data_IF_093226836099
#
_entry.id   IF_093226836099
#
_cell.length_a   1.000
_cell.length_b   1.000
_cell.length_c   1.000
_cell.angle_alpha   90.00
_cell.angle_beta   90.00
_cell.angle_gamma   90.00
#
_symmetry.space_group_name_H-M   'P 1'
#
loop_
_entity.id
_entity.type
_entity.pdbx_description
1 polymer ?
#
# COMPACT_ATOMS: atom_id res chain seq x y z
N UNK A 1 1.03 -15.11 6.38
CA UNK A 1 1.92 -13.94 6.35
C UNK A 1 0.80 -12.76 7.26
N UNK A 2 0.08 -13.19 7.72
CA UNK A 2 -0.42 -12.45 8.89
C UNK A 2 -0.42 -12.82 9.97
N UNK A 3 -0.38 -13.61 10.52
CA UNK A 3 -0.68 -14.86 11.67
C UNK A 3 0.21 -14.48 12.89
N UNK A 4 1.09 -13.62 12.68
CA UNK A 4 2.38 -13.38 13.72
C UNK A 4 2.29 -12.19 13.93
N UNK A 5 1.51 -11.32 13.40
CA UNK A 5 1.74 -9.70 13.06
C UNK A 5 1.00 -9.01 14.72
N UNK A 6 1.72 -8.30 14.54
CA UNK A 6 1.49 -6.69 16.33
C UNK A 6 0.80 -6.00 15.64
N UNK A 7 0.23 -5.22 16.01
CA UNK A 7 -0.57 -3.73 15.29
C UNK A 7 -0.28 -3.06 17.04
N UNK A 8 0.79 -2.02 16.91
CA UNK A 8 1.18 -1.80 17.96
C UNK A 8 0.68 -0.44 18.04
N UNK A 9 0.10 0.27 17.14
CA UNK A 9 -1.15 1.64 16.94
C UNK A 9 -2.27 1.79 16.37
N UNK A 10 -3.16 2.85 16.24
CA UNK A 10 -3.90 3.01 15.42
C UNK A 10 -4.01 4.41 14.97
N UNK A 11 -4.77 5.14 14.11
CA UNK A 11 -5.02 6.52 13.59
C UNK A 11 -3.48 6.58 12.75
N UNK A 12 -3.66 7.96 12.02
CA UNK A 12 -2.64 8.22 11.08
C UNK A 12 -2.59 9.85 10.39
N UNK A 13 -2.07 10.59 10.78
CA UNK A 13 -1.79 11.77 11.10
C UNK A 13 -0.90 12.26 9.25
N UNK A 14 -0.79 11.37 8.51
CA UNK A 14 -0.71 11.46 6.82
C UNK A 14 -1.53 11.94 6.36
N UNK A 15 -2.72 11.93 6.46
CA UNK A 15 -4.46 12.62 5.41
C UNK A 15 -4.41 12.46 4.27
N UNK A 16 -3.54 11.17 3.78
CA UNK A 16 -3.16 11.33 1.80
C UNK A 16 -4.72 10.94 1.53
N UNK A 17 -4.64 11.79 0.50
CA UNK A 17 -6.14 12.17 -0.29
C UNK A 17 -7.13 11.01 -0.43
N UNK A 18 -6.42 10.11 -0.91
CA UNK A 18 -7.20 8.57 -1.30
C UNK A 18 -7.36 7.31 0.15
N UNK A 19 -6.74 7.95 1.30
CA UNK A 19 -7.20 6.88 2.44
C UNK A 19 -7.88 7.19 3.55
N UNK A 20 -8.65 6.14 3.92
CA UNK A 20 -9.51 6.29 4.45
C UNK A 20 -9.18 6.22 6.14
N UNK A 21 -8.04 5.92 6.34
CA UNK A 21 -7.15 5.58 7.79
C UNK A 21 -7.32 6.94 8.91
N UNK A 22 -7.26 7.86 7.88
CA UNK A 22 -7.29 9.14 9.14
C UNK A 22 -8.87 9.77 9.22
N UNK A 23 -9.65 9.07 9.06
CA UNK A 23 -10.78 9.14 9.13
C UNK A 23 -11.59 8.53 9.49
N UNK A 24 -11.34 6.89 9.53
CA UNK A 24 -11.60 5.80 10.40
C UNK A 24 -11.18 5.71 12.08
N UNK A 25 -9.69 5.56 11.76
CA UNK A 25 -8.81 5.34 12.95
C UNK A 25 -8.69 6.51 13.89
N UNK A 26 -8.88 8.12 12.69
CA UNK A 26 -8.46 9.37 13.42
C UNK A 26 -7.19 9.77 12.75
N UNK A 27 -6.91 10.84 12.89
CA UNK A 27 -5.69 11.62 12.52
C UNK A 27 -4.73 11.32 14.11
N UNK A 28 -4.77 11.64 15.06
CA UNK A 28 -4.21 11.30 16.66
C UNK A 28 -3.72 9.73 16.35
N UNK A 29 -2.56 9.18 16.41
CA UNK A 29 -1.62 8.44 16.52
C UNK A 29 -1.72 7.88 18.23
N UNK A 30 -2.61 6.55 18.29
CA UNK A 30 -3.26 6.38 19.63
C UNK A 30 -2.09 4.91 20.00
N UNK A 31 -1.18 5.08 20.75
CA UNK A 31 0.02 3.66 20.53
C UNK A 31 -0.78 3.29 21.90
N UNK A 32 -0.43 1.64 21.64
CA UNK A 32 -0.02 0.51 22.78
C UNK A 32 0.92 0.87 23.64
N UNK A 33 1.20 0.33 25.08
CA UNK A 33 1.90 0.73 25.61
C UNK A 33 3.09 -0.35 25.10
N UNK A 34 4.03 -0.07 26.08
CA UNK A 34 5.57 -1.37 25.60
C UNK A 34 5.21 -2.46 25.96
N UNK A 35 4.73 -2.40 26.99
CA UNK A 35 4.28 -3.76 28.11
C UNK A 35 3.21 -4.43 27.28
N UNK A 36 2.22 -3.89 26.76
CA UNK A 36 1.13 -4.40 26.36
C UNK A 36 1.66 -5.63 24.96
N UNK A 37 2.52 -4.93 24.07
CA UNK A 37 3.31 -4.97 22.84
C UNK A 37 3.99 -6.72 23.14
N UNK A 38 4.76 -6.34 24.54
CA UNK A 38 5.61 -7.54 24.79
C UNK A 38 5.01 -8.89 25.55
N UNK A 39 3.71 -8.45 25.56
CA UNK A 39 3.09 -9.36 26.37
C UNK A 39 2.14 -10.28 25.41
N UNK A 40 2.12 -9.47 24.37
CA UNK A 40 1.26 -10.15 23.07
C UNK A 40 2.28 -10.67 22.03
N UNK A 41 3.50 -10.30 21.82
CA UNK A 41 4.93 -11.21 21.73
C UNK A 41 5.17 -12.44 22.41
N UNK A 42 4.98 -12.67 24.00
CA UNK A 42 5.24 -13.82 24.50
C UNK A 42 4.59 -14.50 24.39
N UNK A 43 2.72 -13.96 24.33
CA UNK A 43 1.51 -15.24 23.79
C UNK A 43 2.05 -15.92 22.41
N UNK A 44 2.55 -14.76 21.47
CA UNK A 44 2.72 -15.77 20.16
C UNK A 44 3.73 -16.58 20.43
N UNK A 45 4.78 -16.01 20.90
CA UNK A 45 5.91 -16.98 21.19
C UNK A 45 5.50 -18.45 21.71
N UNK A 46 4.49 -18.49 22.71
CA UNK A 46 3.79 -19.85 23.09
C UNK A 46 3.48 -20.62 22.11
N UNK A 47 2.81 -20.10 20.86
CA UNK A 47 1.89 -20.86 19.92
C UNK A 47 3.05 -21.56 19.28
N UNK A 48 2.32 -23.18 19.14
CA UNK A 48 3.00 -24.34 18.68
C UNK A 48 3.96 -23.84 17.52
N UNK A 49 2.92 -23.49 16.62
CA UNK A 49 3.62 -23.08 15.21
C UNK A 49 4.61 -22.21 14.98
N UNK A 50 4.56 -21.49 16.14
CA UNK A 50 5.52 -20.49 16.02
C UNK A 50 7.43 -20.37 16.24
N UNK A 51 7.90 -19.97 14.79
CA UNK A 51 9.54 -20.31 14.48
C UNK A 51 10.26 -19.54 15.02
N UNK A 52 9.81 -18.54 15.13
CA UNK A 52 11.11 -17.44 15.83
C UNK A 52 10.92 -16.10 15.26
N UNK A 53 9.81 -15.91 14.80
CA UNK A 53 9.62 -14.81 13.66
C UNK A 53 8.19 -14.43 13.25
N UNK A 54 8.54 -12.75 13.86
CA UNK A 54 7.10 -12.05 13.83
C UNK A 54 7.26 -11.51 12.36
N UNK A 55 5.98 -11.72 11.80
CA UNK A 55 6.11 -11.48 10.40
C UNK A 55 5.70 -9.47 9.83
N UNK A 56 5.09 -9.47 10.90
CA UNK A 56 5.10 -7.42 11.20
C UNK A 56 4.88 -7.02 12.64
N UNK A 57 5.59 -6.37 12.85
CA UNK A 57 5.70 -5.46 14.05
C UNK A 57 5.18 -4.08 13.64
N UNK A 58 4.09 -3.34 13.40
CA UNK A 58 3.87 -2.40 12.53
C UNK A 58 2.51 -1.65 13.35
N UNK A 59 1.96 -0.96 12.16
CA UNK A 59 0.70 -0.37 12.10
C UNK A 59 0.24 0.28 10.91
N UNK A 60 -0.60 1.37 10.87
CA UNK A 60 -1.36 1.74 9.52
C UNK A 60 -0.11 2.55 8.77
N UNK A 61 1.07 3.21 9.73
CA UNK A 61 2.26 3.88 9.22
C UNK A 61 3.08 3.50 10.19
N UNK A 62 3.98 2.05 9.79
CA UNK A 62 5.26 1.73 10.73
C UNK A 62 5.61 2.52 11.87
N UNK A 63 6.54 3.73 11.05
CA UNK A 63 6.77 4.64 11.73
C UNK A 63 6.11 6.02 12.18
N UNK A 64 5.29 5.50 12.77
CA UNK A 64 4.58 6.76 13.41
C UNK A 64 3.88 6.39 14.95
N UNK A 65 4.68 5.54 15.54
CA UNK A 65 4.57 4.72 16.93
C UNK A 65 4.81 6.23 17.94
N UNK A 66 4.27 6.58 18.86
CA UNK A 66 4.93 7.25 19.53
C UNK A 66 4.60 9.22 19.22
N UNK A 67 4.78 9.08 17.95
CA UNK A 67 4.89 10.45 17.30
C UNK A 67 3.38 10.90 17.86
N UNK A 68 3.21 12.80 17.96
CA UNK A 68 2.12 13.25 18.65
C UNK A 68 2.32 14.59 18.34
N UNK A 69 1.47 15.95 18.88
CA UNK A 69 1.91 17.17 19.00
C UNK A 69 2.49 17.66 20.10
N UNK A 70 3.58 18.31 19.39
CA UNK A 70 3.87 18.94 21.34
C UNK A 70 2.71 19.86 22.11
N UNK A 71 2.03 20.84 21.73
CA UNK A 71 0.84 21.08 21.94
C UNK A 71 -0.34 20.17 21.40
N UNK A 72 -1.26 19.20 22.26
CA UNK A 72 -2.19 19.21 22.22
C UNK A 72 -3.66 19.54 22.03
N UNK A 73 -3.39 20.57 23.19
CA UNK A 73 -4.73 21.63 22.67
C UNK A 73 -4.85 22.38 21.35
N UNK A 74 -3.62 22.32 20.70
CA UNK A 74 -3.53 23.36 19.31
C UNK A 74 -4.03 22.11 18.54
N UNK A 75 -3.58 20.72 18.57
CA UNK A 75 -3.88 19.95 17.81
C UNK A 75 -5.75 19.48 17.93
N UNK A 76 -6.14 19.47 18.98
CA UNK A 76 -7.75 19.61 19.11
C UNK A 76 -8.41 20.47 18.39
N UNK A 77 -7.82 21.44 17.88
CA UNK A 77 -8.57 22.75 17.00
C UNK A 77 -8.02 22.78 16.23
N UNK A 78 -7.39 22.01 15.59
CA UNK A 78 -6.47 21.85 14.10
C UNK A 78 -7.31 21.63 12.99
N UNK A 79 -7.22 22.46 11.92
CA UNK A 79 -8.23 21.96 10.53
C UNK A 79 -7.43 21.32 9.47
N UNK A 80 -5.86 21.76 10.03
CA UNK A 80 -5.43 20.70 8.35
C UNK A 80 -5.43 19.27 8.35
N UNK A 81 -5.81 18.70 7.23
CA UNK A 81 -5.96 17.54 6.96
C UNK A 81 -4.62 16.44 6.88
N UNK A 82 -3.70 17.14 7.04
CA UNK A 82 -2.02 16.26 7.46
C UNK A 82 -1.51 16.97 7.77
N UNK A 83 -0.85 16.24 8.80
CA UNK A 83 0.38 16.72 9.50
C UNK A 83 1.95 16.76 8.87
N UNK A 84 1.91 15.95 7.42
CA UNK A 84 2.81 16.19 6.94
C UNK A 84 3.12 16.42 5.60
N UNK A 85 2.15 16.91 5.10
CA UNK A 85 1.96 17.30 3.92
C UNK A 85 1.11 19.21 3.98
N UNK A 86 1.45 20.05 3.31
CA UNK A 86 2.55 20.40 1.83
C UNK A 86 3.88 20.74 2.65
N UNK A 87 3.99 20.35 4.10
CA UNK A 87 5.32 20.18 4.90
C UNK A 87 4.96 19.46 6.44
N UNK A 88 5.92 19.05 6.68
CA UNK A 88 5.99 18.55 8.13
C UNK A 88 5.42 19.61 9.06
N UNK A 89 4.70 19.57 9.98
CA UNK A 89 3.96 20.45 11.49
C UNK A 89 5.04 20.73 12.04
N UNK A 90 4.99 21.89 12.28
CA UNK A 90 6.76 22.43 13.37
C UNK A 90 5.86 21.60 14.86
N UNK A 91 4.45 21.72 15.01
CA UNK A 91 4.29 20.80 16.68
C UNK A 91 4.44 19.37 16.50
N UNK A 92 4.45 19.01 15.62
CA UNK A 92 4.88 17.42 15.35
C UNK A 92 5.95 16.73 16.06
N UNK A 93 6.12 16.36 17.12
CA UNK A 93 7.46 15.82 17.40
C UNK A 93 7.44 14.14 16.90
N UNK A 94 8.45 14.10 15.71
CA UNK A 94 9.28 13.03 14.63
C UNK A 94 9.84 11.91 15.49
N UNK A 95 9.99 12.23 16.65
CA UNK A 95 11.02 11.19 17.46
C UNK A 95 10.70 9.36 17.30
N UNK A 96 11.98 8.90 16.82
CA UNK A 96 11.63 7.41 16.50
C UNK A 96 11.85 6.99 18.06
N UNK A 97 12.43 7.49 19.03
CA UNK A 97 13.17 6.44 20.00
C UNK A 97 12.23 5.66 21.12
N UNK A 98 11.18 6.39 20.96
CA UNK A 98 10.40 5.31 21.43
C UNK A 98 9.65 3.57 20.87
N UNK A 99 9.53 4.01 19.36
CA UNK A 99 9.72 3.04 18.55
C UNK A 99 10.17 1.89 18.51
N UNK A 100 12.40 2.72 18.71
CA UNK A 100 13.18 1.70 18.99
C UNK A 100 13.45 0.84 20.12
N UNK A 101 12.98 1.52 21.74
CA UNK A 101 12.39 1.09 22.51
C UNK A 101 11.51 -0.45 22.53
N UNK A 102 10.51 -0.33 21.49
CA UNK A 102 9.58 -1.82 21.24
C UNK A 102 10.35 -2.14 20.70
N UNK A 103 11.06 -1.83 19.68
CA UNK A 103 12.08 -2.96 19.07
C UNK A 103 12.80 -3.91 19.74
N UNK A 104 13.52 -3.14 20.54
CA UNK A 104 14.65 -3.56 21.17
C UNK A 104 13.98 -4.62 22.08
N UNK A 105 12.54 -4.50 22.72
CA UNK A 105 12.05 -5.00 23.25
C UNK A 105 11.71 -6.45 22.95
N UNK A 106 10.91 -6.56 21.88
CA UNK A 106 10.61 -7.63 21.21
C UNK A 106 11.56 -8.59 21.32
N UNK A 107 12.58 -8.02 20.37
CA UNK A 107 13.89 -8.79 19.59
C UNK A 107 14.70 -9.49 21.18
N UNK A 108 14.32 -8.45 22.20
CA UNK A 108 15.31 -9.30 23.50
C UNK A 108 14.65 -10.05 23.89
N UNK A 109 13.27 -11.14 23.86
CA UNK A 109 12.64 -11.57 24.07
C UNK A 109 12.92 -13.05 23.39
N UNK A 110 13.45 -14.10 24.60
CA UNK A 110 13.85 -15.72 24.11
C UNK A 110 12.68 -16.03 23.37
N UNK A 111 13.27 -16.94 22.04
CA UNK A 111 12.29 -17.12 21.45
C UNK A 111 11.88 -16.33 20.16
N UNK A 112 12.78 -15.56 19.93
CA UNK A 112 12.58 -14.35 18.93
C UNK A 112 13.94 -14.04 18.25
N UNK A 113 13.62 -14.86 17.08
CA UNK A 113 14.77 -14.73 16.27
C UNK A 113 14.96 -13.76 15.13
N UNK A 114 14.00 -13.16 14.98
CA UNK A 114 13.41 -12.14 14.14
C UNK A 114 12.34 -11.26 14.20
N UNK A 115 12.09 -10.10 13.91
CA UNK A 115 10.98 -9.27 14.00
C UNK A 115 11.13 -8.51 12.74
N UNK A 116 9.79 -8.80 11.88
CA UNK A 116 9.77 -7.88 10.53
C UNK A 116 9.22 -6.63 10.25
N UNK A 117 8.90 -5.58 9.73
CA UNK A 117 8.12 -4.61 9.51
C UNK A 117 7.60 -4.78 8.23
N UNK A 118 6.57 -5.37 7.79
CA UNK A 118 5.38 -5.65 6.56
C UNK A 118 5.05 -4.37 6.17
N UNK A 119 4.53 -3.36 7.46
CA UNK A 119 4.15 -2.27 7.07
C UNK A 119 4.20 -1.41 6.46
N UNK A 120 3.72 0.28 6.10
CA UNK A 120 4.20 0.67 5.00
C UNK A 120 5.07 2.11 5.81
N UNK A 121 6.25 2.24 5.51
CA UNK A 121 7.37 3.09 5.87
C UNK A 121 6.86 4.43 5.73
N UNK A 122 7.00 5.94 6.09
CA UNK A 122 7.23 6.95 5.58
C UNK A 122 8.41 7.53 5.79
N UNK A 123 8.94 7.26 4.55
CA UNK A 123 10.36 7.78 4.06
C UNK A 123 10.47 9.60 4.20
N UNK A 124 9.40 10.49 4.04
CA UNK A 124 9.27 11.38 4.35
C UNK A 124 9.88 12.07 5.94
N UNK A 125 9.00 10.94 7.18
CA UNK A 125 9.47 11.22 8.79
C UNK A 125 10.69 10.73 8.81
N UNK A 126 11.52 9.99 8.38
CA UNK A 126 12.93 9.67 8.08
C UNK A 126 14.05 11.06 7.77
N UNK A 127 13.56 11.21 7.16
CA UNK A 127 14.42 11.97 6.23
C UNK A 127 14.10 13.91 6.93
N UNK A 128 12.91 13.63 7.37
CA UNK A 128 12.44 15.67 7.97
C UNK A 128 13.71 15.91 8.68
N UNK A 129 14.42 17.13 8.72
CA UNK A 129 14.98 17.79 9.78
C UNK A 129 14.50 18.46 10.87
N UNK A 130 14.54 17.88 11.84
CA UNK A 130 13.91 18.58 12.81
C UNK A 130 15.01 19.57 13.49
N UNK A 131 14.15 20.78 14.36
CA UNK A 131 15.14 21.11 14.95
C UNK A 131 15.68 20.61 16.39
N UNK A 132 15.22 19.90 16.61
CA UNK A 132 15.48 19.04 17.95
C UNK A 132 16.60 17.59 17.30
N UNK A 133 17.70 17.52 17.69
CA UNK A 133 18.65 16.84 16.87
C UNK A 133 18.70 15.67 17.23
N UNK A 134 18.26 15.30 18.92
CA UNK A 134 17.55 14.31 19.29
C UNK A 134 17.08 13.09 18.07
N UNK A 135 15.65 13.86 17.78
CA UNK A 135 14.94 13.29 17.11
C UNK A 135 15.56 13.08 15.65
N UNK A 136 16.50 13.81 15.24
CA UNK A 136 17.35 13.59 13.76
C UNK A 136 18.21 12.08 14.07
N UNK A 137 19.09 11.88 15.42
CA UNK A 137 19.88 11.04 15.52
C UNK A 137 18.89 9.86 15.58
N UNK A 138 17.88 9.99 16.17
CA UNK A 138 16.97 8.60 16.30
C UNK A 138 16.38 8.25 15.05
N UNK A 139 15.78 9.16 14.26
CA UNK A 139 15.24 8.85 12.72
C UNK A 139 16.63 8.13 11.75
N UNK A 140 17.74 8.83 12.26
CA UNK A 140 19.32 7.76 11.10
C UNK A 140 19.35 6.52 11.87
N UNK A 141 18.81 6.39 13.09
CA UNK A 141 19.11 5.32 13.71
C UNK A 141 18.20 4.22 13.84
N UNK A 142 16.57 5.13 13.27
CA UNK A 142 15.54 4.02 12.86
C UNK A 142 15.78 3.43 11.33
N UNK A 143 16.24 4.34 10.74
CA UNK A 143 16.59 4.16 9.31
C UNK A 143 17.84 3.04 9.57
N UNK A 144 19.21 2.95 9.70
CA UNK A 144 19.84 1.85 10.00
C UNK A 144 19.06 0.87 10.46
N UNK A 145 18.65 0.69 11.81
CA UNK A 145 17.97 -1.01 12.03
C UNK A 145 17.04 -1.07 11.64
N UNK A 146 15.54 -0.36 10.82
CA UNK A 146 14.89 -0.86 9.59
C UNK A 146 15.38 -1.91 9.45
N UNK A 147 16.43 -1.24 8.22
CA UNK A 147 17.33 -2.08 7.18
C UNK A 147 18.14 -2.83 7.26
N UNK A 148 18.51 -2.89 7.99
CA UNK A 148 20.06 -4.31 8.93
C UNK A 148 18.93 -4.84 9.46
N UNK A 149 17.59 -4.88 9.91
CA UNK A 149 17.47 -5.94 11.38
C UNK A 149 15.95 -6.51 10.69
N UNK A 150 15.24 -5.70 10.44
CA UNK A 150 13.83 -5.50 10.11
C UNK A 150 13.30 -6.03 8.78
N UNK A 151 13.81 -5.64 7.98
CA UNK A 151 14.17 -6.14 6.48
C UNK A 151 14.07 -7.23 5.91
N UNK A 152 13.19 -8.52 5.45
CA UNK A 152 13.60 -9.51 4.83
C UNK A 152 13.70 -9.43 3.67
N UNK A 153 14.59 -8.76 2.87
CA UNK A 153 15.31 -8.60 1.75
C UNK A 153 14.42 -7.65 0.98
N UNK A 154 13.08 -7.11 1.11
CA UNK A 154 12.31 -6.21 0.45
C UNK A 154 11.23 -5.55 1.25
N UNK A 155 12.40 -4.19 1.06
CA UNK A 155 11.23 -3.14 1.99
C UNK A 155 10.27 -2.44 0.85
N UNK A 156 8.86 -2.61 1.34
CA UNK A 156 8.18 -1.81 0.76
C UNK A 156 7.79 -0.53 1.13
N UNK A 157 7.70 0.40 0.21
CA UNK A 157 7.62 1.97 0.42
C UNK A 157 6.74 2.30 -0.15
N UNK A 158 5.78 3.52 -0.64
CA UNK A 158 4.92 4.03 -1.29
C UNK A 158 4.97 5.53 -1.57
N UNK A 159 6.11 5.37 -2.93
CA UNK A 159 5.77 6.93 -3.67
C UNK A 159 4.54 6.98 -3.92
N UNK A 160 3.98 6.51 -4.48
CA UNK A 160 2.72 6.30 -5.36
C UNK A 160 2.33 7.33 -6.78
N UNK A 161 3.13 7.84 -6.80
CA UNK A 161 3.27 8.38 -8.60
C UNK A 161 4.87 9.28 -8.19
N UNK A 162 5.15 9.33 -9.19
CA UNK A 162 6.49 10.29 -9.93
C UNK A 162 6.21 12.02 -10.33
N UNK A 163 4.75 12.10 -10.35
CA UNK A 163 4.37 13.25 -10.97
C UNK A 163 4.04 14.41 -9.69
N UNK A 164 4.79 15.57 -9.65
CA UNK A 164 4.78 16.57 -8.23
C UNK A 164 2.88 17.25 -8.23
N UNK A 165 2.82 17.45 -9.55
CA UNK A 165 1.23 17.56 -9.97
C UNK A 165 -0.11 16.60 -9.22
N UNK A 166 0.29 15.12 -9.46
CA UNK A 166 -0.70 14.07 -8.87
C UNK A 166 -0.39 14.00 -7.31
N UNK A 167 1.09 13.98 -7.00
CA UNK A 167 1.42 13.61 -5.42
C UNK A 167 1.01 14.83 -5.19
N UNK A 168 0.79 15.87 -5.16
CA UNK A 168 0.28 17.57 -4.37
C UNK A 168 -1.24 17.27 -4.25
N UNK A 169 -1.66 16.63 -5.00
CA UNK A 169 -3.27 15.95 -5.11
C UNK A 169 -3.58 14.75 -4.11
N UNK A 170 -2.32 13.78 -3.79
CA UNK A 170 -2.74 12.96 -3.19
C UNK A 170 -2.54 13.19 -2.02
N UNK A 171 -1.49 14.19 -1.86
CA UNK A 171 -0.85 14.93 0.10
C UNK A 171 0.11 13.93 -0.03
N UNK A 172 0.92 13.64 -1.02
CA UNK A 172 2.20 12.83 -0.56
C UNK A 172 3.47 13.69 -1.17
N UNK A 173 4.78 13.57 -0.49
CA UNK A 173 5.38 14.34 -0.35
C UNK A 173 6.30 14.22 -2.27
N UNK A 174 6.86 15.18 -2.57
CA UNK A 174 7.40 15.48 -3.80
C UNK A 174 8.21 13.98 -3.64
N UNK A 175 8.40 13.19 -5.39
CA UNK A 175 9.09 12.21 -5.64
C UNK A 175 10.53 12.43 -5.61
N UNK A 176 11.23 13.55 -5.44
CA UNK A 176 12.30 13.86 -5.35
C UNK A 176 12.88 13.21 -3.98
N UNK A 177 11.96 13.81 -3.13
CA UNK A 177 12.50 12.98 -1.35
C UNK A 177 12.28 11.03 -1.73
N UNK A 178 12.04 10.33 -2.47
CA UNK A 178 12.32 9.29 -2.90
C UNK A 178 13.59 9.13 -3.42
N UNK A 179 14.06 9.65 -4.26
CA UNK A 179 15.70 9.33 -4.94
C UNK A 179 16.58 9.73 -3.25
N UNK A 180 16.24 10.94 -2.55
CA UNK A 180 17.01 10.83 -0.99
C UNK A 180 17.37 9.43 -0.41
N UNK A 181 15.81 9.27 -0.32
CA UNK A 181 15.46 7.76 0.73
C UNK A 181 16.06 6.63 -0.31
N UNK A 182 16.21 6.30 -1.53
CA UNK A 182 16.81 5.33 -2.19
C UNK A 182 18.21 5.44 -2.03
N UNK A 183 18.46 7.00 -1.96
CA UNK A 183 20.31 6.55 -2.07
C UNK A 183 20.99 6.90 -0.23
N UNK A 184 20.23 6.80 0.57
CA UNK A 184 19.51 6.49 2.01
C UNK A 184 20.26 4.79 2.41
N UNK A 185 18.97 4.48 1.54
CA UNK A 185 18.57 2.70 1.37
C UNK A 185 19.96 2.44 1.29
N UNK A 186 20.42 3.00 -0.33
CA UNK A 186 21.59 2.30 -0.82
C UNK A 186 22.98 2.09 -0.28
N UNK A 187 23.12 3.08 0.34
CA UNK A 187 23.98 3.50 1.36
C UNK A 187 24.22 2.42 2.17
N UNK A 188 23.30 2.08 3.03
CA UNK A 188 23.00 1.12 4.74
C UNK A 188 23.03 -0.01 4.04
N UNK A 189 22.67 -0.58 3.40
CA UNK A 189 22.61 -1.54 2.36
C UNK A 189 24.53 -2.33 2.26
N UNK A 190 25.24 -1.35 1.54
CA UNK A 190 26.68 -1.10 1.33
C UNK A 190 26.94 -1.73 2.28
N UNK A 191 27.15 -0.75 3.33
CA UNK A 191 27.79 -0.44 4.37
C UNK A 191 27.70 -1.93 5.49
N UNK A 192 26.54 -2.44 5.42
CA UNK A 192 26.50 -3.28 5.67
C UNK A 192 25.82 -4.95 5.29
N UNK A 193 26.86 -5.03 3.97
CA UNK A 193 27.09 -5.91 3.08
C UNK A 193 26.09 -6.30 2.38
N UNK A 194 24.76 -5.73 2.64
CA UNK A 194 23.53 -6.68 2.48
C UNK A 194 22.82 -5.88 1.07
N UNK A 195 22.07 -6.95 0.36
CA UNK A 195 21.39 -7.27 -1.32
C UNK A 195 20.06 -6.96 -1.10
N UNK A 196 19.55 -6.19 -0.24
CA UNK A 196 17.88 -5.84 -0.24
C UNK A 196 17.26 -4.63 -1.35
N UNK A 197 16.35 -5.01 -1.53
CA UNK A 197 15.64 -4.68 -2.36
C UNK A 197 14.44 -3.22 -2.15
N UNK A 198 14.06 -2.13 -2.60
CA UNK A 198 12.98 -1.67 -2.07
C UNK A 198 11.89 -2.17 -3.39
N UNK A 199 10.97 -2.24 -3.08
CA UNK A 199 9.53 -2.48 -4.26
C UNK A 199 8.58 -1.17 -3.32
N UNK A 200 8.62 -0.35 -4.73
CA UNK A 200 7.79 0.75 -4.55
C UNK A 200 6.08 0.22 -5.02
N UNK A 201 5.60 1.29 -4.07
CA UNK A 201 3.70 1.09 -4.66
C UNK A 201 3.66 2.40 -5.26
N UNK A 202 2.68 2.28 -6.49
CA UNK A 202 2.40 3.39 -7.52
C UNK A 202 0.79 2.64 -7.87
N UNK A 203 0.27 3.88 -7.83
CA UNK A 203 -1.03 4.12 -8.30
C UNK A 203 -1.47 4.81 -9.24
N UNK A 204 -2.41 4.05 -10.36
CA UNK A 204 -2.49 4.59 -11.88
C UNK A 204 -3.97 5.52 -11.32
N UNK A 205 -4.61 6.22 -12.41
CA UNK A 205 -5.96 6.94 -12.76
C UNK A 205 -6.29 7.23 -11.48
N UNK A 206 -5.73 7.90 -10.72
CA UNK A 206 -5.92 8.56 -9.32
C UNK A 206 -6.61 9.72 -10.13
N UNK A 207 -7.26 10.56 -8.96
CA UNK A 207 -7.86 12.37 -9.71
C UNK A 207 -6.66 13.01 -10.10
N UNK A 208 -6.89 13.41 -11.04
CA UNK A 208 -5.27 14.45 -11.78
C UNK A 208 -4.71 13.72 -12.42
N UNK A 209 -4.72 12.79 -12.56
CA UNK A 209 -3.57 11.45 -12.80
C UNK A 209 -4.14 11.56 -14.31
N UNK A 210 -2.97 11.45 -15.51
CA UNK A 210 -3.20 11.84 -17.40
C UNK A 210 -1.91 10.19 -17.39
N UNK A 211 -2.52 10.46 -18.46
CA UNK A 211 -1.05 8.92 -19.49
C UNK A 211 0.04 9.40 -19.30
N UNK A 212 0.28 10.94 -19.90
CA UNK A 212 1.71 11.37 -19.61
C UNK A 212 2.30 11.29 -18.59
N UNK A 213 1.89 11.66 -17.08
CA UNK A 213 1.91 11.15 -16.24
C UNK A 213 2.58 9.79 -15.84
N UNK A 214 1.81 8.72 -16.59
CA UNK A 214 2.37 7.31 -16.42
C UNK A 214 3.61 7.09 -17.32
N UNK A 215 3.17 7.85 -18.31
CA UNK A 215 4.40 7.50 -19.79
C UNK A 215 5.35 8.23 -19.01
N UNK A 216 5.81 8.84 -18.19
CA UNK A 216 7.08 9.92 -17.59
C UNK A 216 7.21 8.76 -16.13
N UNK A 217 6.22 8.52 -15.49
CA UNK A 217 6.56 7.38 -14.38
C UNK A 217 7.16 6.04 -15.26
N UNK A 218 6.91 5.15 -16.29
CA UNK A 218 7.68 4.35 -16.78
C UNK A 218 9.39 4.95 -17.25
N UNK A 219 9.46 5.57 -17.70
CA UNK A 219 10.90 6.07 -17.81
C UNK A 219 11.63 6.25 -16.85
N UNK A 220 11.68 7.15 -15.74
CA UNK A 220 11.70 7.10 -14.71
C UNK A 220 12.02 5.71 -13.58
N UNK A 221 10.85 4.89 -14.12
CA UNK A 221 11.16 3.45 -13.17
C UNK A 221 12.09 2.70 -14.08
N UNK A 222 12.23 2.55 -15.52
CA UNK A 222 13.32 2.56 -16.22
C UNK A 222 14.39 2.79 -15.01
N UNK A 223 14.81 4.04 -15.54
CA UNK A 223 15.95 4.72 -14.95
C UNK A 223 16.31 4.29 -13.77
N UNK A 224 15.55 3.66 -12.90
CA UNK A 224 15.78 3.19 -11.77
C UNK A 224 16.03 1.53 -11.30
N UNK A 225 15.71 1.34 -12.62
CA UNK A 225 15.52 -0.71 -12.82
C UNK A 225 15.06 -0.85 -11.49
N UNK A 226 13.50 -0.56 -11.58
CA UNK A 226 12.28 -1.28 -11.18
C UNK A 226 11.19 -2.04 -12.01
N UNK A 227 10.96 -2.90 -12.27
CA UNK A 227 10.17 -3.88 -12.74
C UNK A 227 9.02 -4.42 -11.82
N UNK A 228 8.15 -3.03 -11.46
CA UNK A 228 7.11 -3.09 -10.77
C UNK A 228 6.05 -4.48 -10.48
N UNK A 229 5.63 -4.52 -9.50
CA UNK A 229 5.25 -5.67 -8.90
C UNK A 229 4.45 -5.28 -8.12
N UNK A 230 3.95 -4.23 -7.35
CA UNK A 230 3.31 -3.56 -6.92
C UNK A 230 2.23 -2.52 -7.03
N UNK A 231 1.53 -2.48 -8.16
CA UNK A 231 0.95 -1.35 -8.94
C UNK A 231 -0.75 -1.92 -8.85
N UNK A 232 -1.47 -0.87 -8.36
CA UNK A 232 -2.88 -0.53 -8.66
C UNK A 232 -3.54 0.61 -9.42
N UNK A 233 -4.98 0.39 -9.39
CA UNK A 233 -5.45 1.00 -10.38
C UNK A 233 -6.56 1.85 -8.64
N UNK A 234 -6.31 3.38 -9.22
CA UNK A 234 -7.37 3.91 -7.87
C UNK A 234 -8.90 3.32 -7.98
N UNK A 235 -9.01 3.15 -6.88
CA UNK A 235 -10.18 2.22 -6.46
C UNK A 235 -11.17 3.08 -5.60
N UNK A 236 -11.79 4.12 -6.09
CA UNK A 236 -13.12 5.09 -4.97
C UNK A 236 -12.99 4.38 -3.63
N UNK A 237 -12.47 4.94 -2.79
CA UNK A 237 -12.69 4.35 -1.33
C UNK A 237 -13.51 5.39 -0.35
N UNK A 238 -15.12 5.02 0.26
CA UNK A 238 -16.12 5.98 0.46
C UNK A 238 -15.22 7.05 1.98
N UNK A 239 -15.52 8.06 1.91
CA UNK A 239 -15.08 9.12 3.07
C UNK A 239 -13.59 9.97 2.73
N UNK A 240 -13.32 9.55 1.06
CA UNK A 240 -11.74 10.36 1.18
C UNK A 240 -11.74 11.24 0.22
N UNK A 241 -11.21 12.35 0.32
CA UNK A 241 -11.36 13.24 -0.63
C UNK A 241 -11.04 13.20 -2.06
N UNK A 242 -10.35 11.93 -2.38
CA UNK A 242 -10.00 12.02 -3.78
C UNK A 242 -11.36 10.75 -5.05
N UNK A 243 -12.01 10.89 -3.58
CA UNK A 243 -13.21 9.31 -3.97
C UNK A 243 -14.44 10.71 -4.57
N UNK A 244 -14.69 12.12 -3.93
CA UNK A 244 -14.94 13.11 -3.92
C UNK A 244 -15.39 13.43 -5.32
N UNK A 245 -13.92 14.03 -5.44
CA UNK A 245 -13.17 14.63 -7.09
C UNK A 245 -13.22 13.61 -8.03
N UNK A 246 -13.56 12.08 -7.96
CA UNK A 246 -13.47 11.29 -8.84
C UNK A 246 -14.97 11.10 -9.24
N UNK A 247 -15.85 11.34 -8.72
CA UNK A 247 -17.52 11.39 -8.87
C UNK A 247 -17.88 12.99 -9.07
N UNK A 248 -17.37 13.56 -8.87
CA UNK A 248 -17.67 15.20 -9.10
C UNK A 248 -17.02 15.63 -10.43
N UNK A 249 -15.56 15.14 -10.52
CA UNK A 249 -15.01 16.09 -11.52
C UNK A 249 -14.21 17.35 -11.40
N UNK A 250 -14.30 17.47 -10.23
CA UNK A 250 -13.95 18.87 -9.28
C UNK A 250 -12.73 18.65 -8.21
N UNK A 251 -11.93 19.29 -7.91
CA UNK A 251 -10.87 19.55 -6.77
C UNK A 251 -12.21 19.90 -5.45
N UNK A 252 -12.51 19.17 -4.29
CA UNK A 252 -13.28 19.52 -3.62
C UNK A 252 -13.37 20.76 -2.64
N UNK A 253 -12.00 21.68 -2.86
CA UNK A 253 -11.42 22.25 -2.06
C UNK A 253 -11.42 23.04 -2.73
N UNK A 254 -10.49 23.83 -4.10
CA UNK A 254 -10.61 25.04 -4.76
C UNK A 254 -11.85 25.23 -6.03
N UNK A 255 -12.65 23.69 -6.11
CA UNK A 255 -13.70 23.74 -7.53
C UNK A 255 -13.35 23.98 -8.70
N UNK A 256 -12.05 23.59 -8.69
CA UNK A 256 -11.51 23.55 -10.18
C UNK A 256 -11.74 21.92 -10.49
N UNK A 257 -11.95 21.87 -12.07
CA UNK A 257 -12.11 20.67 -12.68
C UNK A 257 -10.57 20.03 -12.58
N UNK A 258 -10.62 18.98 -12.39
CA UNK A 258 -10.23 17.43 -12.04
C UNK A 258 -10.36 16.27 -13.11
N UNK A 259 -9.16 15.80 -13.21
CA UNK A 259 -9.63 14.91 -14.88
C UNK A 259 -9.84 13.39 -13.67
N UNK A 260 -10.59 12.30 -14.24
CA UNK A 260 -10.52 11.09 -13.43
C UNK A 260 -10.93 10.54 -14.33
N UNK A 261 -10.19 9.19 -14.47
CA UNK A 261 -9.92 8.69 -15.76
C UNK A 261 -11.01 7.02 -14.96
N UNK A 262 -12.42 7.54 -15.19
CA UNK A 262 -13.80 7.22 -14.73
C UNK A 262 -14.19 5.45 -16.05
N UNK A 263 -13.29 5.58 -17.14
CA UNK A 263 -14.04 4.66 -18.33
C UNK A 263 -12.89 3.12 -17.77
N UNK A 264 -13.07 2.09 -18.36
CA UNK A 264 -11.76 0.68 -18.58
C UNK A 264 -11.06 0.93 -19.21
N UNK A 265 -11.13 1.38 -20.39
CA UNK A 265 -10.16 2.18 -21.46
C UNK A 265 -9.39 3.36 -20.93
N UNK A 266 -9.67 4.48 -20.54
CA UNK A 266 -9.02 4.84 -19.83
C UNK A 266 -8.05 4.45 -18.55
N UNK A 267 -8.57 3.67 -18.00
CA UNK A 267 -7.96 3.24 -16.66
C UNK A 267 -6.75 2.57 -17.10
N UNK A 268 -7.27 1.60 -18.39
CA UNK A 268 -6.20 0.48 -18.69
C UNK A 268 -4.88 1.26 -19.65
N UNK A 269 -5.36 2.72 -20.48
CA UNK A 269 -3.98 3.38 -20.71
C UNK A 269 -3.48 4.25 -19.74
N UNK A 270 -3.56 4.16 -18.69
CA UNK A 270 -2.76 4.65 -17.90
C UNK A 270 -2.30 3.44 -16.94
N UNK A 271 -2.78 2.69 -17.56
CA UNK A 271 -2.24 1.39 -16.41
C UNK A 271 -0.60 0.54 -17.45
N UNK A 272 -1.02 0.53 -18.27
CA UNK A 272 -0.37 -0.37 -19.14
C UNK A 272 1.22 0.20 -19.64
N UNK A 273 1.54 1.23 -18.60
CA UNK A 273 3.09 2.25 -18.59
C UNK A 273 3.75 1.58 -16.96
N UNK A 274 2.83 0.84 -16.44
CA UNK A 274 3.45 -0.14 -15.12
C UNK A 274 4.37 -1.21 -15.72
N UNK A 275 3.70 -1.66 -17.45
CA UNK A 275 4.57 -2.86 -17.51
C UNK A 275 4.96 -2.91 -18.79
N UNK A 276 5.84 -1.34 -19.12
CA UNK A 276 6.83 -1.04 -19.88
C UNK A 276 7.66 -2.20 -20.24
N UNK A 277 8.36 -2.95 -19.40
CA UNK A 277 9.90 -4.16 -19.38
C UNK A 277 8.60 -5.19 -19.53
N UNK A 278 7.57 -5.56 -20.28
CA UNK A 278 6.75 -7.03 -20.80
C UNK A 278 7.07 -6.18 -22.19
N UNK A 279 7.28 -7.43 -22.76
CA UNK A 279 7.26 -7.23 -24.35
C UNK A 279 6.09 -7.24 -25.26
N UNK A 280 5.41 -8.10 -24.59
CA UNK A 280 3.61 -8.20 -25.07
C UNK A 280 2.92 -6.62 -24.73
N UNK A 281 3.52 -6.01 -24.05
CA UNK A 281 2.77 -4.75 -23.68
C UNK A 281 3.75 -3.25 -24.70
N UNK A 282 4.59 -3.80 -24.96
CA UNK A 282 5.12 -2.80 -26.35
C UNK A 282 4.57 -2.30 -26.98
N UNK A 283 3.86 -2.96 -28.05
CA UNK A 283 2.97 -2.55 -28.92
C UNK A 283 1.76 -1.37 -28.98
N UNK A 284 1.26 -2.12 -27.42
CA UNK A 284 0.27 -0.99 -27.20
C UNK A 284 0.61 0.32 -26.22
N UNK A 285 2.35 0.40 -25.95
CA UNK A 285 2.44 1.63 -25.49
C UNK A 285 3.05 2.48 -26.41
N UNK A 286 3.84 2.18 -27.33
CA UNK A 286 4.11 2.83 -28.06
C UNK A 286 3.15 3.36 -29.23
N UNK A 287 1.77 2.72 -29.55
CA UNK A 287 0.41 3.40 -29.83
C UNK A 287 -0.06 4.69 -29.06
N UNK A 288 0.02 4.42 -27.73
CA UNK A 288 -0.58 4.51 -26.75
C UNK A 288 0.31 6.44 -26.64
N UNK A 289 1.31 6.09 -26.51
CA UNK A 289 2.37 7.77 -26.69
C UNK A 289 2.37 8.21 -27.65
N UNK A 290 2.39 7.91 -28.92
CA UNK A 290 1.85 8.11 -30.41
C UNK A 290 0.84 9.21 -30.21
N UNK A 291 -0.22 8.28 -29.72
CA UNK A 291 -1.40 9.11 -29.78
C UNK A 291 -1.85 10.75 -28.60
N UNK A 292 -1.09 10.42 -27.36
CA UNK A 292 -0.34 11.41 -26.32
C UNK A 292 -0.06 12.39 -27.06
N UNK A 293 1.09 12.32 -28.03
CA UNK A 293 1.96 13.43 -28.36
C UNK A 293 3.88 13.10 -27.86
N UNK A 294 3.56 12.00 -27.30
CA UNK A 294 4.88 11.77 -26.94
C UNK A 294 5.78 10.61 -27.33
N UNK A 295 5.60 10.55 -28.71
CA UNK A 295 6.52 9.52 -29.39
C UNK A 295 8.36 9.69 -28.65
N UNK A 296 8.28 11.31 -28.24
CA UNK A 296 9.63 11.27 -27.23
C UNK A 296 10.41 10.06 -26.33
N UNK A 297 9.21 9.12 -25.61
CA UNK A 297 9.80 8.80 -25.03
C UNK A 297 9.55 7.29 -25.29
N UNK A 298 9.39 6.91 -26.36
CA UNK A 298 9.73 5.81 -27.35
C UNK A 298 11.06 5.34 -27.06
N UNK A 299 11.90 5.82 -27.56
CA UNK A 299 12.80 6.22 -27.38
C UNK A 299 13.78 5.65 -25.56
N UNK A 300 13.65 6.73 -25.15
CA UNK A 300 14.05 6.44 -23.86
C UNK A 300 13.46 5.54 -23.44
N UNK A 301 12.43 4.83 -23.18
CA UNK A 301 11.60 3.33 -22.90
C UNK A 301 12.62 2.26 -23.65
N UNK A 302 12.88 2.08 -24.92
CA UNK A 302 13.29 0.58 -25.71
C UNK A 302 14.02 1.25 -26.04
N UNK A 303 15.11 2.00 -26.36
CA UNK A 303 16.43 2.11 -26.98
C UNK A 303 17.34 1.33 -26.11
N UNK A 304 17.88 0.20 -26.48
CA UNK A 304 18.73 -0.21 -25.76
C UNK A 304 18.32 -1.68 -24.88
N UNK A 305 17.21 -1.68 -24.87
CA UNK A 305 16.60 -2.67 -24.16
C UNK A 305 16.66 -4.20 -25.42
N UNK A 306 17.47 -4.96 -25.06
CA UNK A 306 17.59 -6.79 -24.87
C UNK A 306 16.48 -7.35 -24.51
N UNK A 307 15.43 -7.64 -25.01
CA UNK A 307 14.41 -8.84 -24.64
C UNK A 307 15.05 -10.20 -24.59
N UNK A 308 16.00 -10.65 -23.39
CA UNK A 308 16.12 -11.91 -23.68
C UNK A 308 14.87 -12.61 -23.62
N UNK A 309 14.33 -13.59 -24.68
CA UNK A 309 13.39 -14.21 -24.63
C UNK A 309 13.56 -15.23 -23.62
N UNK A 310 11.85 -14.81 -22.74
CA UNK A 310 11.53 -15.89 -21.81
C UNK A 310 12.65 -16.56 -20.71
N UNK A 311 13.69 -15.80 -20.09
CA UNK A 311 14.36 -16.36 -18.58
C UNK A 311 13.37 -16.65 -17.94
N UNK A 312 13.09 -18.06 -17.87
CA UNK A 312 12.18 -18.77 -16.21
C UNK A 312 12.67 -18.31 -15.34
N UNK A 313 11.82 -17.47 -14.68
CA UNK A 313 12.61 -17.09 -13.03
C UNK A 313 12.38 -18.52 -12.72
N UNK A 314 13.89 -19.22 -12.44
CA UNK A 314 13.99 -20.19 -11.50
C UNK A 314 14.26 -19.56 -10.28
N UNK A 315 13.14 -20.12 -9.21
CA UNK A 315 12.91 -20.01 -8.15
C UNK A 315 14.09 -20.91 -7.52
N UNK A 316 15.37 -20.92 -7.53
CA UNK A 316 16.35 -21.82 -7.56
C UNK A 316 17.93 -20.74 -7.00
N UNK A 317 17.45 -19.86 -6.00
CA UNK A 317 18.51 -19.12 -5.56
C UNK A 317 18.31 -18.76 -3.97
N UNK A 318 17.64 -19.39 -3.02
CA UNK A 318 17.51 -19.23 -1.77
C UNK A 318 17.89 -20.77 -1.33
N UNK A 319 19.11 -21.12 -1.17
CA UNK A 319 19.42 -21.26 0.21
C UNK A 319 19.74 -22.98 0.15
N UNK A 320 21.13 -23.21 -0.29
CA UNK A 320 21.30 -24.67 -0.81
C UNK A 320 21.97 -24.73 0.94
N UNK A 321 21.04 -26.21 1.51
CA UNK A 321 21.14 -26.87 2.96
C UNK A 321 21.76 -28.14 2.22
N UNK A 322 22.85 -28.92 3.17
CA UNK A 322 23.63 -29.94 3.04
C UNK A 322 22.82 -31.46 2.47
N UNK A 323 23.11 -31.79 1.42
CA UNK A 323 23.05 -33.33 1.21
C UNK A 323 22.79 -34.06 2.03
N UNK A 324 21.54 -35.13 1.71
CA UNK A 324 21.53 -36.82 2.14
C UNK A 324 21.18 -37.44 1.53
N UNK A 325 22.12 -38.52 1.45
CA UNK A 325 22.16 -39.52 0.79
C UNK A 325 20.86 -40.26 0.38
N UNK A 326 20.90 -40.87 -1.11
CA UNK A 326 20.05 -41.55 -1.84
C UNK A 326 19.37 -42.58 -1.03
N UNK A 327 18.57 -43.09 -0.97
CA UNK A 327 17.89 -44.51 -0.59
C UNK A 327 16.27 -44.36 -1.90
N UNK A 328 16.53 -45.54 -2.86
CA UNK A 328 15.68 -45.90 -3.72
C UNK A 328 14.28 -46.13 -3.14
N UNK A 329 13.32 -45.74 -3.69
CA UNK A 329 11.73 -46.90 -3.74
C UNK A 329 11.15 -46.04 -5.24
N UNK A 330 10.71 -46.49 -5.59
CA UNK A 330 9.89 -46.78 -7.09
C UNK A 330 8.22 -46.87 -6.53
N UNK A 331 7.26 -45.89 -7.53
CA UNK A 331 6.29 -46.17 -7.91
C UNK A 331 5.29 -46.08 -6.79
N UNK A 332 4.19 -45.08 -7.12
CA UNK A 332 2.97 -44.84 -7.11
C UNK A 332 2.87 -43.49 -7.03
N UNK A 333 2.23 -42.87 -8.14
CA UNK A 333 1.89 -41.43 -8.35
C UNK A 333 1.29 -40.85 -9.05
N UNK A 334 0.25 -41.59 -9.68
CA UNK A 334 -0.77 -41.34 -11.15
C UNK A 334 -2.17 -40.87 -11.04
N UNK A 335 -2.48 -41.37 -9.34
CA UNK A 335 -4.39 -41.68 -9.35
C UNK A 335 -4.57 -40.27 -8.53
N UNK A 336 -4.17 -39.52 -7.80
CA UNK A 336 -4.55 -38.38 -7.28
C UNK A 336 -4.86 -37.09 -8.02
N UNK A 337 -4.11 -37.21 -9.17
CA UNK A 337 -4.66 -35.39 -9.86
C UNK A 337 -5.76 -35.40 -10.38
N UNK A 338 -6.37 -36.68 -10.52
CA UNK A 338 -8.06 -37.01 -11.43
C UNK A 338 -9.08 -36.21 -10.27
N UNK A 339 -9.27 -37.11 -9.17
CA UNK A 339 -9.79 -37.02 -8.22
C UNK A 339 -10.60 -35.42 -8.06
N UNK A 340 -9.06 -34.54 -7.75
CA UNK A 340 -9.68 -33.27 -7.46
C UNK A 340 -9.63 -32.67 -8.73
N UNK A 341 -9.89 -32.96 -9.59
CA UNK A 341 -10.82 -32.20 -11.34
C UNK A 341 -12.38 -32.70 -11.24
N UNK A 342 -12.86 -33.87 -10.56
CA UNK A 342 -13.76 -34.47 -10.68
C UNK A 342 -14.64 -33.55 -9.37
N UNK A 343 -14.05 -33.53 -8.77
CA UNK A 343 -14.73 -32.95 -6.98
C UNK A 343 -14.96 -31.15 -7.58
N UNK A 344 -14.25 -30.31 -8.31
CA UNK A 344 -14.23 -28.75 -8.82
C UNK A 344 -15.36 -29.09 -9.69
N UNK A 345 -15.63 -30.16 -10.55
CA UNK A 345 -16.76 -30.13 -11.37
C UNK A 345 -18.41 -30.32 -10.72
N UNK A 346 -18.49 -31.21 -9.55
CA UNK A 346 -19.37 -31.59 -9.14
C UNK A 346 -19.77 -30.33 -7.88
N UNK A 347 -18.78 -29.00 -7.49
CA UNK A 347 -19.08 -27.82 -6.63
C UNK A 347 -19.77 -26.87 -7.66
N UNK A 348 -19.58 -26.94 -8.75
CA UNK A 348 -19.68 -25.64 -9.78
C UNK A 348 -21.25 -26.25 -9.87
N UNK A 349 -21.62 -27.42 -10.41
CA UNK A 349 -22.86 -28.08 -10.93
C UNK A 349 -24.04 -27.51 -9.49
N UNK A 350 -23.53 -27.66 -8.45
CA UNK A 350 -24.66 -27.91 -6.97
C UNK A 350 -24.87 -25.74 -7.08
N UNK A 351 -23.44 -24.69 -7.63
CA UNK A 351 -23.97 -23.92 -6.90
C UNK A 351 -25.11 -22.72 -7.88
N UNK A 352 -24.73 -23.41 -9.28
CA UNK A 352 -25.62 -23.38 -10.57
C UNK A 352 -27.31 -23.24 -9.79
N UNK A 353 -27.23 -24.69 -9.45
CA UNK A 353 -28.94 -25.08 -9.18
C UNK A 353 -29.10 -24.43 -8.13
N UNK A 354 -28.65 -24.10 -7.02
CA UNK A 354 -28.65 -23.41 -5.80
C UNK A 354 -29.21 -21.66 -6.02
N UNK A 355 -28.33 -21.65 -7.57
CA UNK A 355 -28.45 -19.84 -7.25
C UNK A 355 -30.38 -19.79 -8.88
N UNK A 356 -30.14 -20.88 -9.51
CA UNK A 356 -31.24 -20.54 -10.60
C UNK A 356 -32.85 -20.99 -9.36
N UNK A 357 -32.47 -22.06 -8.58
CA UNK A 357 -33.68 -22.45 -7.52
C UNK A 357 -34.05 -20.91 -6.62
N UNK A 358 -33.14 -20.27 -6.17
CA UNK A 358 -33.28 -18.94 -5.40
C UNK A 358 -34.16 -17.49 -6.26
N UNK A 359 -33.31 -18.07 -7.49
CA UNK A 359 -34.53 -17.23 -8.39
C UNK A 359 -35.75 -17.36 -8.69
N UNK A 360 -35.98 -18.94 -8.79
CA UNK A 360 -37.51 -19.13 -9.03
C UNK A 360 -38.54 -18.98 -7.52
N UNK A 361 -37.90 -18.77 -6.48
CA UNK A 361 -38.32 -18.27 -5.59
C UNK A 361 -38.68 -17.11 -4.83
N UNK A 362 -38.11 -16.37 -5.49
CA UNK A 362 -37.78 -14.65 -5.83
C UNK A 362 -38.63 -14.18 -6.50
N UNK A 363 -39.47 -15.16 -7.81
CA UNK A 363 -40.01 -14.48 -8.51
C UNK A 363 -41.76 -14.70 -8.42
N UNK A 364 -42.02 -14.98 -7.22
CA UNK A 364 -43.56 -15.76 -6.72
C UNK A 364 -43.83 -14.97 -5.89
N UNK A 365 -42.82 -13.77 -5.23
CA UNK A 365 -43.35 -12.90 -4.14
C UNK A 365 -43.84 -11.69 -4.80
N UNK A 366 -43.47 -11.44 -5.54
CA UNK A 366 -43.87 -9.75 -6.14
C UNK A 366 -45.41 -9.21 -6.69
N UNK A 367 -46.22 -9.62 -5.69
CA UNK A 367 -47.25 -9.00 -6.69
C UNK A 367 -48.25 -7.51 -6.18
N UNK A 368 -48.33 -6.56 -6.13
CA UNK A 368 -48.43 -5.32 -5.80
C UNK A 368 -49.52 -5.21 -5.49
N UNK A 369 -49.92 -5.05 -4.12
CA UNK A 369 -51.66 -4.59 -3.74
C UNK A 369 -51.29 -2.85 -4.00
N UNK A 370 -52.57 -2.32 -4.51
CA UNK A 370 -52.90 -0.72 -5.05
C UNK A 370 -53.19 -0.23 -3.54
N UNK A 371 -52.66 0.42 -3.13
CA UNK A 371 -53.54 1.46 -2.33
C UNK A 371 -53.31 2.89 -2.56
N UNK A 372 -54.79 3.26 -2.61
CA UNK A 372 -55.15 3.89 -3.31
C UNK A 372 -54.60 5.75 -2.59
N UNK A 373 -54.32 6.56 -3.12
CA UNK A 373 -53.59 7.70 -2.58
C UNK A 373 -54.56 8.77 -2.62
N UNK A 374 -55.06 9.28 -1.37
CA UNK A 374 -55.40 10.25 -1.04
C UNK A 374 -54.96 11.76 -0.40
N UNK A 375 -55.50 12.86 -1.46
CA UNK A 375 -54.47 14.10 -1.51
C UNK A 375 -55.04 15.10 -1.13
N UNK A 376 -55.34 15.42 0.75
CA UNK A 376 -55.44 15.78 1.32
C UNK A 376 -54.50 16.22 2.75
N UNK A 377 -53.24 16.60 2.58
CA UNK A 377 -52.44 16.82 3.69
C UNK A 377 -51.83 18.15 3.59
N UNK A 378 -52.15 18.91 4.68
CA UNK A 378 -51.23 20.11 4.66
C UNK A 378 -50.58 20.36 5.70
N UNK A 379 -49.11 20.38 6.16
CA UNK A 379 -48.48 20.83 7.00
C UNK A 379 -49.15 22.34 7.73
N UNK A 380 -49.20 22.33 8.93
CA UNK A 380 -49.51 23.15 10.44
C UNK A 380 -47.76 23.82 10.76
N UNK A 381 -47.70 25.04 9.99
CA UNK A 381 -46.71 25.76 10.82
C UNK A 381 -46.91 26.28 12.00
N UNK A 382 -46.23 25.50 13.11
CA UNK A 382 -45.53 26.17 14.19
C UNK A 382 -44.77 27.10 14.59
N UNK A 383 -45.05 28.37 14.47
CA UNK A 383 -44.54 28.98 14.79
C UNK A 383 -44.54 29.36 16.38
N UNK A 384 -43.50 29.37 17.61
CA UNK A 384 -43.54 29.58 18.74
C UNK A 384 -41.88 29.56 19.34
N UNK A 385 -41.48 31.19 19.19
CA UNK A 385 -40.46 32.09 20.50
C UNK A 385 -39.56 31.44 20.66
#
# INVERSE_FOLDING_TARGET
MIKFSINMHRGCFGGCAFCTISAHQGKFVVCRSKESIVKEAKKIIAMPDFKGYISDLGGPSANMYGMHGRNLKACEHCKRPSCVNPMVCPNLITDHSKLLEVYHAVDALPGVKKSFIGSGVRYDLILHKSKDEKSNEAAMQYARELITRHVSGRLKVAPENTSDRVLKFMRKPSFSLFYEFKRLFDKINKEAGLRQQIIPYFISSHPGCHEEDMAELAVITKGLDFHLEQVQDFTPTPMTVATTAFYSGYDPYTLEPIFCAKTPREKLAQRMFFFWYKPEERGAIERELRRIGRADLIAKLYDGVQYHGRARYDAKAVGSSPERPDKHEQGRGRRQGQEWRDERRQTKGQRADRQAQAQRENGQRQKPKRTSFNPNFHPKTNKRR
#
